data_IF_002104294411
#
_entry.id   IF_002104294411
#
_cell.length_a   1.000
_cell.length_b   1.000
_cell.length_c   1.000
_cell.angle_alpha   90.00
_cell.angle_beta   90.00
_cell.angle_gamma   90.00
#
_symmetry.space_group_name_H-M   'P 1'
#
loop_
_entity.id
_entity.type
_entity.pdbx_description
1 polymer ?
#
# COMPACT_ATOMS: atom_id res chain seq x y z
N UNK A 1 22.83 -24.28 4.39
CA UNK A 1 22.48 -23.71 5.52
C UNK A 1 23.17 -22.33 6.59
N UNK A 2 24.23 -21.78 5.95
CA UNK A 2 24.92 -20.13 6.73
C UNK A 2 23.66 -19.43 5.62
N UNK A 3 23.14 -19.70 4.82
CA UNK A 3 22.39 -18.27 4.28
C UNK A 3 20.99 -18.39 5.39
N UNK A 4 20.30 -19.62 5.80
CA UNK A 4 19.13 -19.43 6.28
C UNK A 4 19.64 -18.88 8.26
N UNK A 5 21.11 -19.38 8.77
CA UNK A 5 21.23 -18.44 10.17
C UNK A 5 21.40 -17.37 10.50
N UNK A 6 22.01 -16.94 8.97
CA UNK A 6 21.80 -15.17 8.63
C UNK A 6 20.65 -14.52 9.27
N UNK A 7 19.95 -14.97 7.95
CA UNK A 7 18.12 -14.17 8.36
C UNK A 7 17.44 -14.03 9.65
N UNK A 8 17.96 -15.95 10.10
CA UNK A 8 17.08 -15.54 11.32
C UNK A 8 17.71 -14.64 12.66
N UNK A 9 18.74 -14.70 12.47
CA UNK A 9 20.11 -13.17 13.12
C UNK A 9 19.48 -11.95 12.68
N UNK A 10 18.86 -12.09 11.28
CA UNK A 10 18.72 -10.58 10.78
C UNK A 10 17.19 -10.20 11.62
N UNK A 11 16.54 -11.50 10.98
CA UNK A 11 14.58 -11.15 11.88
C UNK A 11 14.92 -11.21 13.50
N UNK A 12 16.02 -11.93 14.03
CA UNK A 12 15.94 -11.67 15.38
C UNK A 12 16.53 -10.32 16.02
N UNK A 13 17.27 -9.92 14.96
CA UNK A 13 17.69 -8.31 15.80
C UNK A 13 16.87 -7.60 15.42
N UNK A 14 15.65 -7.58 14.50
CA UNK A 14 14.33 -6.71 14.80
C UNK A 14 13.52 -7.03 15.58
N UNK A 15 13.61 -8.31 16.51
CA UNK A 15 12.65 -8.37 16.97
C UNK A 15 13.45 -8.29 18.90
N UNK A 16 15.18 -8.36 19.18
CA UNK A 16 15.55 -8.26 20.33
C UNK A 16 15.43 -6.56 20.82
N UNK A 17 14.43 -7.38 21.94
CA UNK A 17 14.51 -6.43 22.72
C UNK A 17 12.89 -5.38 22.38
N UNK A 18 11.97 -6.39 21.63
CA UNK A 18 10.63 -6.24 21.25
C UNK A 18 9.99 -7.33 22.10
N UNK A 19 9.39 -6.52 23.40
CA UNK A 19 8.40 -6.95 23.93
C UNK A 19 7.61 -8.05 23.61
N UNK A 20 7.41 -9.38 23.78
CA UNK A 20 6.45 -10.28 23.13
C UNK A 20 4.82 -9.82 23.83
N UNK A 21 4.70 -8.93 24.73
CA UNK A 21 3.53 -8.41 24.59
C UNK A 21 2.68 -7.27 24.02
N UNK A 22 3.79 -6.36 23.69
CA UNK A 22 3.42 -5.50 22.99
C UNK A 22 3.75 -5.97 21.10
N UNK A 23 4.54 -7.16 20.69
CA UNK A 23 3.70 -8.08 19.26
C UNK A 23 2.63 -8.50 19.51
N UNK A 24 2.26 -9.18 20.08
CA UNK A 24 0.84 -9.43 20.68
C UNK A 24 -0.36 -8.50 20.63
N UNK A 25 -0.07 -7.44 21.39
CA UNK A 25 -1.16 -6.23 21.35
C UNK A 25 -1.07 -5.53 19.92
N UNK A 26 0.29 -5.56 18.90
CA UNK A 26 -0.34 -5.04 17.19
C UNK A 26 -0.76 -5.89 16.76
N UNK A 27 -0.67 -7.58 16.79
CA UNK A 27 -1.04 -8.40 16.57
C UNK A 27 -2.41 -8.11 16.64
N UNK A 28 -3.12 -8.23 17.57
CA UNK A 28 -4.29 -8.13 18.00
C UNK A 28 -4.73 -6.93 17.48
N UNK A 29 -4.23 -5.45 17.42
CA UNK A 29 -5.01 -4.54 16.51
C UNK A 29 -5.09 -4.46 14.69
N UNK A 30 -3.97 -5.29 14.35
CA UNK A 30 -4.19 -5.67 13.25
C UNK A 30 -5.48 -6.63 12.39
N UNK A 31 -5.43 -7.54 13.56
CA UNK A 31 -6.41 -8.67 13.07
C UNK A 31 -7.80 -7.83 13.15
N UNK A 32 -8.09 -6.87 14.38
CA UNK A 32 -9.53 -6.35 14.67
C UNK A 32 -9.89 -5.28 13.57
N UNK A 33 -8.22 -4.08 13.14
CA UNK A 33 -8.51 -3.19 12.22
C UNK A 33 -8.51 -3.63 10.75
N UNK A 34 -8.18 -4.84 10.32
CA UNK A 34 -8.32 -5.71 9.15
C UNK A 34 -9.86 -6.37 9.14
N UNK A 35 -10.49 -6.98 10.18
CA UNK A 35 -11.76 -7.29 10.07
C UNK A 35 -12.90 -6.22 10.00
N UNK A 36 -12.55 -4.83 10.31
CA UNK A 36 -13.11 -3.64 10.32
C UNK A 36 -13.07 -3.57 8.64
N UNK A 37 -12.16 -3.84 8.25
CA UNK A 37 -12.04 -3.07 6.52
C UNK A 37 -12.22 -4.06 5.75
N UNK A 38 -12.32 -5.80 6.16
CA UNK A 38 -12.61 -6.50 4.90
C UNK A 38 -14.68 -7.04 5.65
N UNK A 39 -15.12 -6.31 6.22
CA UNK A 39 -16.31 -6.48 7.23
C UNK A 39 -17.35 -6.38 5.92
N UNK A 40 -18.05 -6.98 4.97
CA UNK A 40 -19.10 -6.46 3.79
C UNK A 40 -18.09 -6.06 2.99
N UNK A 41 -16.97 -6.01 2.72
CA UNK A 41 -16.43 -5.23 1.70
C UNK A 41 -16.76 -5.50 -0.01
N UNK A 42 -17.17 -6.48 -0.41
CA UNK A 42 -18.07 -6.82 -1.46
C UNK A 42 -19.27 -5.77 -1.83
N UNK A 43 -19.85 -6.12 -1.21
CA UNK A 43 -21.68 -5.36 -0.65
C UNK A 43 -20.98 -3.71 -0.36
N UNK A 44 -20.52 -3.32 0.50
CA UNK A 44 -19.97 -2.03 0.63
C UNK A 44 -19.41 -1.26 -0.67
N UNK A 45 -19.02 -1.78 -1.49
CA UNK A 45 -17.98 -1.59 -2.69
C UNK A 45 -18.65 -0.50 -2.95
N UNK A 46 -18.10 0.83 -3.03
CA UNK A 46 -17.88 2.35 -3.81
C UNK A 46 -17.67 2.41 -4.85
N UNK A 47 -18.41 2.18 -5.73
CA UNK A 47 -17.73 2.69 -7.26
C UNK A 47 -18.47 4.11 -7.74
N UNK A 48 -17.28 4.87 -7.88
CA UNK A 48 -17.70 6.42 -8.37
C UNK A 48 -17.36 6.25 -10.01
N UNK A 49 -17.31 7.41 -10.72
CA UNK A 49 -17.00 7.35 -11.74
C UNK A 49 -15.38 7.16 -11.91
N UNK A 50 -14.31 7.45 -11.20
CA UNK A 50 -13.12 7.80 -11.04
C UNK A 50 -12.61 5.87 -10.73
N UNK A 51 -13.38 5.21 -10.00
CA UNK A 51 -13.25 3.95 -9.62
C UNK A 51 -13.34 2.79 -11.17
N UNK A 52 -14.83 3.22 -11.99
CA UNK A 52 -15.24 2.63 -12.97
C UNK A 52 -14.35 2.94 -14.55
N UNK A 53 -13.80 3.98 -14.12
CA UNK A 53 -13.02 4.18 -15.45
C UNK A 53 -11.67 3.50 -15.43
N UNK A 54 -10.91 3.42 -13.99
CA UNK A 54 -9.66 2.85 -13.62
C UNK A 54 -9.55 1.51 -14.06
N UNK A 55 -10.83 0.84 -12.96
CA UNK A 55 -10.95 -0.25 -13.47
C UNK A 55 -10.98 -1.28 -14.67
N UNK A 56 -12.12 -0.18 -15.60
CA UNK A 56 -12.19 -0.03 -17.91
C UNK A 56 -10.78 -0.72 -17.32
N UNK A 57 -10.03 0.33 -17.96
CA UNK A 57 -8.48 -0.04 -18.23
C UNK A 57 -7.91 -0.81 -17.79
N UNK A 58 -7.99 -1.43 -16.47
CA UNK A 58 -6.96 -2.52 -16.12
C UNK A 58 -8.02 -3.82 -16.88
N UNK A 59 -8.87 -3.88 -16.47
CA UNK A 59 -9.90 -4.63 -17.08
C UNK A 59 -9.56 -5.09 -19.10
N UNK A 60 -9.33 -3.85 -19.35
CA UNK A 60 -8.95 -4.37 -21.27
C UNK A 60 -7.61 -5.01 -21.15
N UNK A 61 -6.83 -5.03 -20.28
CA UNK A 61 -5.50 -5.54 -20.67
C UNK A 61 -5.98 -7.06 -19.99
N UNK A 62 -6.73 -7.44 -18.75
CA UNK A 62 -7.01 -8.93 -18.17
C UNK A 62 -8.12 -9.58 -19.56
N UNK A 63 -8.64 -9.16 -20.21
CA UNK A 63 -9.35 -9.40 -21.10
C UNK A 63 -8.97 -9.61 -22.60
N UNK A 64 -7.96 -8.57 -22.80
CA UNK A 64 -7.26 -8.73 -24.51
C UNK A 64 -5.61 -8.78 -24.44
N UNK A 65 -5.39 -9.48 -23.17
CA UNK A 65 -4.05 -9.44 -22.29
C UNK A 65 -2.90 -8.21 -22.52
N UNK A 66 -1.64 -8.42 -21.94
CA UNK A 66 -0.76 -7.57 -21.72
C UNK A 66 -0.43 -6.40 -22.29
N UNK A 67 -0.56 -6.52 -23.31
CA UNK A 67 -0.39 -5.60 -24.24
C UNK A 67 -1.13 -4.26 -24.15
N UNK A 68 -2.40 -4.49 -23.91
CA UNK A 68 -3.26 -3.49 -23.41
C UNK A 68 -3.05 -2.83 -21.86
N UNK A 69 -1.79 -3.11 -21.87
CA UNK A 69 -1.38 -2.11 -19.80
C UNK A 69 -0.92 -0.44 -20.36
N UNK A 70 -1.76 0.73 -20.14
CA UNK A 70 -1.38 1.28 -20.45
C UNK A 70 0.30 1.90 -19.19
N UNK A 71 0.66 2.51 -20.32
CA UNK A 71 1.98 3.10 -20.21
C UNK A 71 2.03 4.46 -19.01
N UNK A 72 0.71 4.91 -19.69
CA UNK A 72 0.40 6.37 -18.48
C UNK A 72 -1.08 6.11 -17.43
N UNK A 73 -0.37 6.86 -16.45
CA UNK A 73 -1.79 6.47 -15.40
C UNK A 73 -2.29 6.53 -15.23
N UNK A 74 -3.47 6.89 -13.67
CA UNK A 74 -4.61 7.61 -13.44
C UNK A 74 -4.45 9.03 -14.14
N UNK A 75 -5.46 9.82 -14.24
CA UNK A 75 -5.37 11.38 -14.89
C UNK A 75 -5.93 11.72 -13.28
N UNK A 76 -5.41 13.37 -13.24
CA UNK A 76 -5.21 14.15 -12.32
C UNK A 76 -5.64 15.25 -12.98
N UNK A 77 -7.30 15.19 -12.20
CA UNK A 77 -8.91 16.03 -13.30
C UNK A 77 -8.64 17.50 -13.08
N UNK A 78 -7.49 18.30 -12.28
CA UNK A 78 -7.27 19.66 -12.08
C UNK A 78 -6.15 20.38 -12.29
N UNK A 79 -5.11 19.54 -13.76
CA UNK A 79 -4.29 20.85 -13.96
C UNK A 79 -4.55 20.89 -15.57
N UNK A 80 -5.05 22.41 -15.56
CA UNK A 80 -5.11 22.86 -16.86
C UNK A 80 -3.60 23.76 -16.82
N UNK A 81 -2.35 23.18 -18.16
CA UNK A 81 -1.14 23.68 -18.68
C UNK A 81 -1.54 25.06 -19.22
N UNK A 82 -0.90 25.91 -19.15
CA UNK A 82 -1.50 27.41 -19.62
C UNK A 82 -0.62 27.56 -21.48
N UNK A 83 -1.46 27.44 -22.31
CA UNK A 83 -0.71 27.08 -23.27
C UNK A 83 -1.49 26.15 -24.08
N UNK A 84 -2.59 25.44 -23.36
CA UNK A 84 -3.29 23.98 -24.00
C UNK A 84 -4.04 24.07 -24.98
N UNK A 85 -3.82 23.80 -26.32
CA UNK A 85 -4.84 23.53 -27.50
C UNK A 85 -6.27 22.33 -27.28
N UNK A 86 -6.72 22.63 -26.82
CA UNK A 86 -7.62 21.90 -26.51
C UNK A 86 -8.06 20.35 -26.14
N UNK A 87 -8.59 20.36 -24.68
CA UNK A 87 -9.07 18.88 -24.37
C UNK A 87 -8.29 18.12 -23.91
N UNK A 88 -7.06 17.99 -23.78
CA UNK A 88 -5.91 17.09 -23.95
C UNK A 88 -4.98 16.70 -22.89
N UNK A 89 -4.35 18.12 -22.14
CA UNK A 89 -3.53 17.66 -21.41
C UNK A 89 -3.47 17.42 -20.02
N UNK A 90 -3.99 16.69 -19.49
CA UNK A 90 -3.87 16.04 -18.01
C UNK A 90 -2.57 15.61 -17.93
N UNK A 91 -2.31 15.97 -16.46
CA UNK A 91 -1.17 15.55 -16.06
C UNK A 91 -1.46 14.19 -15.61
N UNK A 92 -0.75 12.94 -16.27
CA UNK A 92 -1.04 11.40 -15.71
C UNK A 92 -0.30 10.92 -15.00
N UNK A 93 -0.67 10.31 -13.63
CA UNK A 93 0.38 9.70 -12.92
C UNK A 93 1.17 8.56 -13.19
N UNK A 94 1.68 7.82 -12.65
CA UNK A 94 3.08 6.53 -13.25
C UNK A 94 1.80 5.62 -13.24
N UNK A 95 2.17 4.30 -13.76
CA UNK A 95 1.12 3.45 -14.60
C UNK A 95 0.56 2.76 -13.24
N UNK A 96 1.55 2.38 -12.13
CA UNK A 96 1.87 1.11 -11.16
C UNK A 96 0.23 0.97 -11.19
N UNK A 97 -0.75 2.06 -10.42
CA UNK A 97 -1.77 1.88 -10.22
C UNK A 97 -2.65 0.78 -11.10
N UNK A 98 -2.55 1.07 -12.14
CA UNK A 98 -3.10 -0.33 -13.40
C UNK A 98 -2.84 -1.53 -13.14
N UNK A 99 -1.59 -1.33 -12.94
CA UNK A 99 -0.54 -2.72 -12.82
C UNK A 99 -0.56 -3.99 -12.10
N UNK A 100 -1.41 -2.91 -10.66
CA UNK A 100 -1.52 -3.37 -9.29
C UNK A 100 -3.07 -4.13 -9.58
N UNK A 101 -3.70 -3.79 -10.11
CA UNK A 101 -5.13 -3.89 -10.33
C UNK A 101 -5.63 -5.20 -11.58
N UNK A 102 -4.89 -5.36 -12.34
CA UNK A 102 -4.21 -6.06 -13.49
C UNK A 102 -3.93 -7.55 -12.62
N UNK A 103 -2.86 -7.17 -11.96
CA UNK A 103 -2.38 -8.51 -11.54
C UNK A 103 -3.37 -8.58 -10.39
N UNK A 104 -4.02 -8.29 -9.24
CA UNK A 104 -5.24 -8.51 -8.82
C UNK A 104 -6.01 -9.60 -9.77
N UNK A 105 -6.68 -8.94 -11.11
CA UNK A 105 -7.50 -9.63 -11.47
C UNK A 105 -7.08 -10.96 -11.64
N UNK A 106 -5.70 -11.20 -12.53
CA UNK A 106 -4.79 -12.02 -13.30
C UNK A 106 -4.67 -13.87 -12.13
N UNK A 107 -4.07 -12.64 -10.82
CA UNK A 107 -4.26 -13.64 -9.82
C UNK A 107 -5.50 -14.82 -9.66
N UNK A 108 -6.43 -13.41 -9.24
CA UNK A 108 -7.58 -14.43 -8.79
C UNK A 108 -8.70 -14.74 -10.15
N UNK A 109 -8.44 -14.27 -11.38
CA UNK A 109 -9.06 -14.93 -11.90
C UNK A 109 -10.25 -14.73 -12.45
N UNK A 110 -10.84 -13.32 -12.13
CA UNK A 110 -11.83 -12.49 -12.09
C UNK A 110 -11.32 -10.46 -12.23
N UNK A 111 -12.44 -10.26 -12.90
CA UNK A 111 -12.62 -8.66 -12.81
C UNK A 111 -13.61 -7.92 -11.73
N UNK A 112 -14.18 -8.82 -11.25
CA UNK A 112 -15.14 -7.89 -10.61
C UNK A 112 -14.52 -6.96 -9.71
N UNK A 113 -15.55 -5.82 -9.08
CA UNK A 113 -14.81 -5.16 -8.35
C UNK A 113 -14.09 -4.99 -7.52
N UNK A 114 -14.63 -5.68 -5.98
CA UNK A 114 -14.00 -6.24 -5.01
C UNK A 114 -13.00 -6.62 -5.58
N UNK A 115 -12.72 -7.81 -6.34
CA UNK A 115 -10.82 -7.99 -6.87
C UNK A 115 -10.00 -6.74 -7.19
N UNK A 116 -10.50 -5.77 -8.10
CA UNK A 116 -10.09 -4.49 -8.37
C UNK A 116 -9.98 -4.37 -7.62
N UNK A 117 -10.29 -3.83 -6.69
CA UNK A 117 -10.30 -2.64 -4.90
C UNK A 117 -9.24 -3.95 -4.41
N UNK A 118 -9.31 -5.38 -4.44
CA UNK A 118 -8.58 -5.79 -3.38
C UNK A 118 -6.76 -5.24 -3.09
N UNK A 119 -6.35 -4.91 -3.90
CA UNK A 119 -5.04 -4.03 -3.86
C UNK A 119 -4.60 -3.25 -3.01
N UNK A 120 -5.98 -2.24 -3.16
CA UNK A 120 -6.12 -0.66 -1.89
C UNK A 120 -6.62 -1.72 -0.59
N UNK A 121 -7.27 -2.74 -0.38
CA UNK A 121 -7.10 -3.54 1.16
C UNK A 121 -6.52 -3.56 1.35
N UNK A 122 -5.24 -5.03 1.05
CA UNK A 122 -4.50 -5.29 1.39
C UNK A 122 -3.48 -4.21 1.50
N UNK A 123 -2.98 -3.40 0.70
CA UNK A 123 -2.08 -2.50 1.00
C UNK A 123 -2.49 -1.31 2.07
N UNK A 124 -3.64 -0.97 2.38
CA UNK A 124 -3.68 -0.09 3.93
C UNK A 124 -3.81 -1.28 5.07
N UNK A 125 -4.25 -2.49 4.86
CA UNK A 125 -3.82 -3.30 6.24
C UNK A 125 -2.48 -3.30 6.46
N UNK A 126 -1.93 -3.24 5.24
CA UNK A 126 -0.12 -3.34 4.87
C UNK A 126 0.53 -2.15 5.71
N UNK A 127 -0.38 -1.00 5.48
CA UNK A 127 0.72 0.00 6.17
C UNK A 127 0.38 0.25 7.60
N UNK A 128 -0.48 -0.79 8.12
CA UNK A 128 -0.71 -0.59 10.29
C UNK A 128 0.99 -1.12 10.50
N UNK A 129 1.34 -2.17 10.05
CA UNK A 129 2.81 -2.61 10.69
C UNK A 129 4.12 -1.65 9.42
N UNK A 130 3.75 -1.34 9.29
CA UNK A 130 4.51 -0.34 8.46
C UNK A 130 5.12 1.01 9.07
N UNK A 131 3.67 1.70 9.32
CA UNK A 131 3.49 3.10 9.93
C UNK A 131 4.26 2.89 11.27
N UNK A 132 3.73 1.60 12.18
CA UNK A 132 4.50 1.84 13.66
C UNK A 132 6.13 1.14 13.33
N UNK A 133 6.65 0.89 12.19
CA UNK A 133 8.13 0.48 12.25
C UNK A 133 8.42 2.07 11.91
N UNK A 134 7.57 3.03 10.99
CA UNK A 134 8.16 4.54 10.38
C UNK A 134 8.34 4.81 11.91
N UNK A 135 7.11 5.23 12.96
CA UNK A 135 7.12 5.76 14.06
C UNK A 135 8.49 5.54 14.92
N UNK A 136 8.42 4.15 14.98
CA UNK A 136 9.79 3.47 15.81
C UNK A 136 11.17 4.63 15.09
N UNK A 137 11.01 4.87 14.42
CA UNK A 137 12.58 5.37 13.74
C UNK A 137 12.51 6.69 15.04
N UNK A 138 11.40 7.44 15.43
CA UNK A 138 11.75 8.86 16.19
C UNK A 138 11.06 8.86 17.39
N UNK A 139 9.93 7.96 17.63
CA UNK A 139 9.27 8.06 18.86
C UNK A 139 9.50 6.67 19.52
N UNK A 140 9.18 6.56 21.27
CA UNK A 140 9.49 5.42 22.04
C UNK A 140 8.46 4.58 21.54
N UNK A 141 8.42 3.44 22.00
CA UNK A 141 7.27 2.40 21.64
C UNK A 141 6.21 2.44 21.86
N UNK A 142 5.91 2.96 23.54
CA UNK A 142 4.77 3.25 23.98
C UNK A 142 3.92 3.97 22.56
N UNK A 143 4.17 5.34 22.61
CA UNK A 143 4.30 6.15 21.53
C UNK A 143 3.48 6.20 19.89
N UNK A 144 4.33 5.47 19.78
CA UNK A 144 4.54 4.25 18.29
C UNK A 144 3.17 3.48 18.26
N UNK A 145 3.14 3.18 19.42
CA UNK A 145 1.68 1.65 19.90
C UNK A 145 0.59 2.66 19.60
N UNK A 146 0.45 3.28 20.56
CA UNK A 146 -1.07 4.41 20.82
C UNK A 146 -1.21 5.35 19.53
N UNK A 147 -0.32 5.57 19.01
CA UNK A 147 -0.46 6.38 17.65
C UNK A 147 -0.79 5.47 15.97
N UNK A 148 -0.40 4.51 16.26
CA UNK A 148 -0.42 3.33 15.37
C UNK A 148 -2.16 2.83 15.61
N UNK A 149 -2.79 2.60 16.79
CA UNK A 149 -3.48 2.03 17.05
C UNK A 149 -4.73 2.99 16.65
N UNK A 150 -4.40 4.34 17.17
CA UNK A 150 -5.63 5.11 16.91
C UNK A 150 -5.36 5.25 15.29
N UNK A 151 -4.23 5.41 14.59
CA UNK A 151 -4.39 4.89 12.83
C UNK A 151 -5.42 3.92 12.27
N UNK A 152 -4.74 2.94 13.37
CA UNK A 152 -5.45 1.88 12.54
C UNK A 152 -7.12 1.31 12.91
N UNK A 153 -7.43 2.07 13.46
CA UNK A 153 -9.05 2.84 13.96
C UNK A 153 -10.02 3.69 13.26
N UNK A 154 -9.20 4.75 13.31
CA UNK A 154 -9.43 5.56 12.17
C UNK A 154 -10.33 5.17 11.45
N UNK A 155 -11.70 5.81 11.71
CA UNK A 155 -13.33 5.77 10.74
C UNK A 155 -12.32 6.12 8.86
N UNK A 156 -12.11 7.50 8.59
CA UNK A 156 -11.72 7.76 7.45
C UNK A 156 -10.77 6.73 6.56
N UNK A 157 -9.57 6.25 7.14
CA UNK A 157 -8.47 5.62 6.81
C UNK A 157 -9.55 4.09 6.60
N UNK A 158 -10.25 3.92 7.42
CA UNK A 158 -11.23 2.09 6.95
C UNK A 158 -11.92 2.72 5.57
N UNK A 159 -12.76 3.55 5.67
CA UNK A 159 -13.44 3.95 4.78
C UNK A 159 -13.02 3.90 3.42
N UNK A 160 -11.73 4.65 3.59
CA UNK A 160 -10.98 4.94 2.20
C UNK A 160 -9.85 3.73 1.61
N UNK A 161 -10.06 2.34 2.52
CA UNK A 161 -9.15 1.47 2.18
C UNK A 161 -10.28 0.28 1.58
N UNK A 162 -11.58 0.77 1.37
CA UNK A 162 -12.71 -0.25 0.75
C UNK A 162 -13.12 -0.31 -0.36
N UNK A 163 -12.72 0.72 -0.98
CA UNK A 163 -12.54 1.04 -2.67
C UNK A 163 -12.03 1.21 -3.64
N UNK A 164 -11.48 1.24 -5.05
CA UNK A 164 -10.46 1.48 -5.60
C UNK A 164 -10.37 2.77 -6.13
N UNK A 165 -9.21 3.74 -5.30
CA UNK A 165 -9.01 4.95 -5.37
C UNK A 165 -7.39 5.00 -5.49
N UNK A 166 -7.13 5.08 -6.61
CA UNK A 166 -5.33 5.90 -6.70
C UNK A 166 -4.79 6.20 -5.54
N UNK A 167 -5.47 7.43 -4.71
CA UNK A 167 -4.91 7.77 -3.66
C UNK A 167 -4.16 6.62 -2.75
N UNK A 168 -5.53 5.87 -2.44
CA UNK A 168 -5.30 5.06 -1.01
C UNK A 168 -4.49 4.38 -0.89
N UNK A 169 -3.62 3.82 -1.74
CA UNK A 169 -2.06 3.47 -1.84
C UNK A 169 -0.88 4.12 -1.52
N UNK A 170 -1.51 5.65 -1.91
CA UNK A 170 0.02 6.19 -1.42
C UNK A 170 0.35 6.58 0.02
N UNK A 171 -0.26 6.57 1.20
CA UNK A 171 -0.02 6.09 2.50
C UNK A 171 1.08 5.01 2.68
N UNK A 172 0.70 3.90 1.91
CA UNK A 172 1.65 2.67 2.41
C UNK A 172 3.13 3.07 1.42
N UNK A 173 2.94 3.57 -0.25
CA UNK A 173 3.66 3.64 -0.74
C UNK A 173 4.87 4.61 -0.07
N UNK A 174 4.65 5.75 0.17
CA UNK A 174 5.24 7.06 0.72
C UNK A 174 5.72 6.64 1.81
N UNK A 175 4.94 6.12 3.14
CA UNK A 175 6.00 5.72 4.43
C UNK A 175 6.86 4.76 3.82
N UNK A 176 6.27 3.74 3.19
CA UNK A 176 8.00 2.99 2.41
C UNK A 176 9.48 3.79 2.20
N UNK A 177 8.46 4.50 1.25
CA UNK A 177 9.87 5.80 0.37
C UNK A 177 10.46 6.07 1.35
N UNK A 178 9.85 6.98 2.55
CA UNK A 178 10.48 7.58 3.36
C UNK A 178 11.49 6.94 4.43
N UNK A 179 10.74 5.73 4.93
CA UNK A 179 11.43 4.88 5.99
C UNK A 179 12.52 4.45 4.54
N UNK A 180 12.31 4.54 3.59
CA UNK A 180 13.39 3.56 2.94
C UNK A 180 14.99 4.62 2.60
N UNK A 181 14.52 5.89 2.09
CA UNK A 181 15.76 6.90 2.37
C UNK A 181 16.04 6.91 3.63
N UNK A 182 15.35 7.10 4.39
CA UNK A 182 16.05 6.91 5.73
C UNK A 182 17.09 6.09 6.31
N UNK A 183 16.46 4.33 6.23
CA UNK A 183 17.35 3.66 6.30
C UNK A 183 18.52 3.90 5.46
N UNK A 184 18.61 4.06 4.44
CA UNK A 184 19.65 4.19 3.35
C UNK A 184 20.87 5.31 3.65
N UNK A 185 19.99 6.78 4.12
CA UNK A 185 21.00 7.40 4.53
C UNK A 185 21.61 7.35 5.64
N UNK A 186 21.05 6.55 6.77
CA UNK A 186 21.70 6.51 8.13
C UNK A 186 22.85 5.11 7.92
N UNK A 187 22.57 3.87 6.94
CA UNK A 187 23.57 2.82 6.72
C UNK A 187 25.00 3.14 6.40
N UNK A 188 25.73 3.01 7.07
CA UNK A 188 27.33 3.21 7.65
C UNK A 188 28.00 2.30 6.39
N UNK A 189 27.27 0.86 5.92
CA UNK A 189 27.77 0.10 5.38
C UNK A 189 27.19 0.60 3.36
N UNK A 190 27.48 0.96 2.77
CA UNK A 190 26.98 1.01 1.40
C UNK A 190 26.86 -0.04 1.02
N UNK A 191 27.50 -0.92 1.36
CA UNK A 191 26.86 -2.51 -0.01
C UNK A 191 25.50 -3.14 0.76
N UNK A 192 25.09 -2.21 2.32
CA UNK A 192 23.97 -3.23 2.34
C UNK A 192 22.49 -1.89 2.36
N UNK A 193 22.94 -0.72 2.00
CA UNK A 193 22.00 0.30 1.52
C UNK A 193 21.36 -0.27 0.51
N UNK A 194 19.98 0.08 0.47
CA UNK A 194 18.91 -0.70 0.10
C UNK A 194 18.17 -2.32 0.10
N UNK A 195 19.16 -2.84 0.97
CA UNK A 195 18.49 -4.49 0.93
C UNK A 195 17.70 -4.79 1.86
N UNK A 196 17.57 -3.12 3.02
CA UNK A 196 16.19 -3.25 3.66
C UNK A 196 15.08 -3.38 2.99
N UNK A 197 14.63 -3.35 1.72
CA UNK A 197 13.82 -3.57 1.10
C UNK A 197 13.17 -4.80 0.72
N UNK A 198 13.95 -5.69 0.52
CA UNK A 198 14.08 -6.78 -0.05
C UNK A 198 14.00 -7.91 0.49
N UNK A 199 14.61 -7.61 1.83
CA UNK A 199 14.66 -8.47 2.85
C UNK A 199 13.94 -8.52 4.50
#
# INVERSE_FOLDING_TARGET
MQRISKIKKWIGGIYEGVDKRVLIAILAVMILSTALRAYNFSEWLLVRADQARDATIARQAFENGPANLRILGPKVDKVKIEGDVGAGDTFNLGPFYYYIQYASMVILGSADPSVVALPDLIMSILTIPLFYIFLRQVFSKRISFIVTTLFSFSFILIQYSRFAWNPNQLFFWSILFVLGLYKTAVEKNKSRAGWWLVA
#
